data_IF_210931693920
#
_entry.id   IF_210931693920
#
_cell.length_a   1.000
_cell.length_b   1.000
_cell.length_c   1.000
_cell.angle_alpha   90.00
_cell.angle_beta   90.00
_cell.angle_gamma   90.00
#
_symmetry.space_group_name_H-M   'P 1'
#
loop_
_entity.id
_entity.type
_entity.pdbx_description
1 polymer ?
#
# COMPACT_ATOMS: atom_id res chain seq x y z
N UNK A 1 -28.01 -17.62 2.19
CA UNK A 1 -26.73 -18.65 1.22
C UNK A 1 -27.22 -18.00 0.13
N UNK A 2 -25.39 -18.02 -0.52
CA UNK A 2 -24.68 -17.30 -1.41
C UNK A 2 -24.80 -18.91 -2.27
N UNK A 3 -25.20 -18.68 -3.47
CA UNK A 3 -25.23 -20.06 -4.15
C UNK A 3 -24.49 -20.29 -5.02
N UNK A 4 -23.43 -21.40 -4.32
CA UNK A 4 -22.32 -21.35 -5.32
C UNK A 4 -21.92 -21.47 -6.86
N UNK A 5 -21.60 -20.85 -7.38
CA UNK A 5 -21.43 -20.79 -8.72
C UNK A 5 -20.77 -22.06 -9.07
N UNK A 6 -20.98 -22.86 -10.35
CA UNK A 6 -20.25 -23.80 -10.07
C UNK A 6 -19.68 -23.67 -11.98
N UNK A 7 -17.94 -24.04 -11.87
CA UNK A 7 -17.61 -23.53 -12.74
C UNK A 7 -17.98 -24.11 -14.17
N UNK A 8 -17.88 -23.68 -15.51
CA UNK A 8 -19.10 -24.41 -16.78
C UNK A 8 -17.73 -25.73 -17.75
N UNK A 9 -17.95 -26.34 -18.41
CA UNK A 9 -17.47 -27.14 -18.98
C UNK A 9 -15.96 -26.62 -19.46
N UNK A 10 -16.30 -25.40 -20.00
CA UNK A 10 -15.18 -24.90 -20.96
C UNK A 10 -14.33 -24.41 -19.97
N UNK A 11 -14.50 -23.46 -18.89
CA UNK A 11 -14.16 -23.85 -17.86
C UNK A 11 -12.94 -24.74 -17.16
N UNK A 12 -13.36 -25.46 -16.59
CA UNK A 12 -12.93 -26.75 -15.93
C UNK A 12 -11.76 -27.39 -16.97
N UNK A 13 -11.82 -27.70 -18.26
CA UNK A 13 -10.83 -27.65 -19.42
C UNK A 13 -9.48 -27.31 -19.50
N UNK A 14 -10.18 -25.41 -19.67
CA UNK A 14 -8.93 -24.49 -19.72
C UNK A 14 -7.80 -24.52 -18.23
N UNK A 15 -8.77 -24.41 -17.25
CA UNK A 15 -8.51 -24.85 -16.10
C UNK A 15 -7.68 -25.95 -16.12
N UNK A 16 -7.28 -27.67 -16.07
CA UNK A 16 -6.93 -28.69 -16.33
C UNK A 16 -5.76 -28.27 -17.15
N UNK A 17 -5.83 -28.03 -18.75
CA UNK A 17 -5.09 -27.34 -19.60
C UNK A 17 -3.92 -26.95 -18.94
N UNK A 18 -4.22 -25.81 -18.28
CA UNK A 18 -2.93 -24.83 -17.36
C UNK A 18 -2.45 -25.07 -16.37
N UNK A 19 -3.25 -26.26 -15.48
CA UNK A 19 -2.38 -26.77 -14.13
C UNK A 19 -1.85 -27.93 -14.43
N UNK A 20 -1.55 -28.82 -15.30
CA UNK A 20 -1.03 -30.20 -15.92
C UNK A 20 0.36 -29.97 -16.46
N UNK A 21 0.48 -28.74 -17.23
CA UNK A 21 1.61 -28.75 -17.72
C UNK A 21 2.83 -28.16 -16.34
N UNK A 22 2.06 -27.02 -15.18
CA UNK A 22 3.14 -26.49 -14.26
C UNK A 22 3.27 -27.86 -13.23
N UNK A 23 2.32 -28.82 -12.75
CA UNK A 23 2.26 -30.26 -12.59
C UNK A 23 3.55 -31.30 -12.68
N UNK A 24 3.74 -31.17 -14.43
CA UNK A 24 4.13 -32.29 -14.97
C UNK A 24 5.63 -31.70 -14.96
N UNK A 25 6.03 -29.98 -15.01
CA UNK A 25 7.29 -29.50 -14.71
C UNK A 25 7.79 -29.72 -13.62
N UNK A 26 7.07 -29.73 -12.20
CA UNK A 26 7.28 -29.51 -10.99
C UNK A 26 7.88 -31.39 -10.92
N UNK A 27 7.29 -31.78 -11.35
CA UNK A 27 7.78 -33.45 -11.10
C UNK A 27 8.61 -33.92 -12.31
N UNK A 28 8.90 -34.03 -13.23
CA UNK A 28 10.34 -33.28 -13.94
C UNK A 28 11.13 -32.79 -13.49
N UNK A 29 11.18 -32.26 -13.03
CA UNK A 29 12.23 -30.98 -11.94
C UNK A 29 12.51 -31.88 -11.35
N UNK A 30 12.16 -33.06 -9.92
CA UNK A 30 12.27 -33.47 -9.03
C UNK A 30 13.18 -34.50 -9.43
N UNK A 31 12.60 -35.26 -10.76
CA UNK A 31 13.24 -36.74 -11.38
C UNK A 31 14.38 -36.16 -11.75
N UNK A 32 14.61 -35.09 -12.34
CA UNK A 32 16.12 -34.54 -12.59
C UNK A 32 17.15 -33.86 -11.44
N UNK A 33 16.78 -33.69 -10.62
CA UNK A 33 17.06 -33.13 -9.21
C UNK A 33 17.78 -34.53 -8.80
N UNK A 34 17.01 -35.47 -9.09
CA UNK A 34 17.20 -36.90 -7.57
C UNK A 34 18.32 -37.57 -8.43
N UNK A 35 18.22 -37.58 -10.17
CA UNK A 35 19.19 -38.42 -11.09
C UNK A 35 20.36 -37.90 -10.86
N UNK A 36 20.04 -35.98 -10.80
CA UNK A 36 21.98 -35.56 -10.84
C UNK A 36 22.55 -36.39 -9.52
N UNK A 37 21.73 -35.76 -8.60
CA UNK A 37 21.95 -35.88 -7.08
C UNK A 37 22.92 -37.44 -7.23
N UNK A 38 21.89 -38.79 -7.27
CA UNK A 38 22.07 -39.70 -7.77
C UNK A 38 23.32 -40.27 -8.33
N UNK A 39 23.38 -39.60 -9.34
CA UNK A 39 25.04 -40.23 -10.26
C UNK A 39 26.07 -39.80 -9.48
N UNK A 40 26.34 -38.38 -8.60
CA UNK A 40 27.17 -37.84 -7.80
C UNK A 40 27.23 -38.07 -6.39
N UNK A 41 26.79 -38.47 -5.65
CA UNK A 41 26.66 -39.14 -4.11
C UNK A 41 25.59 -40.37 -4.10
N UNK A 42 24.89 -40.83 -4.96
CA UNK A 42 24.41 -42.44 -4.85
C UNK A 42 22.82 -42.22 -4.02
N UNK A 43 22.21 -42.82 -4.35
CA UNK A 43 20.06 -42.97 -4.72
C UNK A 43 20.19 -42.56 -3.09
N UNK A 44 20.39 -42.94 -1.85
CA UNK A 44 20.34 -42.60 -0.79
C UNK A 44 20.48 -40.96 0.14
N UNK A 45 21.85 -40.88 -0.75
CA UNK A 45 21.85 -39.19 -0.60
C UNK A 45 20.59 -38.35 -1.20
N UNK A 46 20.28 -39.01 -2.76
CA UNK A 46 19.88 -38.03 -3.49
C UNK A 46 18.48 -37.91 -3.17
N UNK A 47 17.85 -39.26 -2.45
CA UNK A 47 16.34 -39.30 -1.96
C UNK A 47 16.25 -37.85 -0.78
N UNK A 48 17.84 -38.12 -0.32
CA UNK A 48 17.14 -37.22 1.39
C UNK A 48 17.29 -35.67 1.23
N UNK A 49 17.99 -36.04 -0.22
CA UNK A 49 18.54 -34.12 -0.71
C UNK A 49 17.23 -33.28 -1.05
N UNK A 50 17.01 -34.44 -2.24
CA UNK A 50 15.71 -33.91 -2.95
C UNK A 50 14.46 -33.94 -2.04
N UNK A 51 14.32 -34.59 -1.23
CA UNK A 51 12.94 -34.67 0.07
C UNK A 51 13.18 -33.37 1.04
N UNK A 52 14.49 -33.33 1.50
CA UNK A 52 14.49 -32.04 2.08
C UNK A 52 14.68 -30.49 1.16
N UNK A 53 14.92 -30.05 -0.12
CA UNK A 53 14.83 -29.64 -0.62
C UNK A 53 13.08 -29.61 -1.60
N UNK A 54 13.07 -29.64 -2.67
CA UNK A 54 12.12 -30.54 -3.51
C UNK A 54 10.75 -30.25 -2.40
N UNK A 55 10.73 -31.33 -1.82
CA UNK A 55 9.94 -32.27 -0.74
C UNK A 55 9.33 -30.83 -0.18
N UNK A 56 10.55 -30.15 0.75
CA UNK A 56 10.02 -28.65 1.72
C UNK A 56 8.69 -27.76 0.65
N UNK A 57 9.33 -27.31 -0.79
CA UNK A 57 8.73 -26.67 -1.49
C UNK A 57 7.11 -27.24 -2.00
N UNK A 58 7.62 -27.94 -2.43
CA UNK A 58 6.05 -28.96 -2.48
C UNK A 58 4.84 -28.88 -1.50
N UNK A 59 5.40 -29.04 -0.25
CA UNK A 59 4.96 -29.18 0.91
C UNK A 59 4.29 -27.80 1.37
N UNK A 60 5.43 -26.86 1.18
CA UNK A 60 4.57 -25.41 1.42
C UNK A 60 3.48 -24.63 0.27
N UNK A 61 3.28 -25.45 -1.00
CA UNK A 61 3.20 -25.36 -2.18
C UNK A 61 1.56 -25.91 -2.17
N UNK A 62 1.71 -27.32 -0.89
CA UNK A 62 0.37 -27.87 -1.16
C UNK A 62 -0.24 -27.27 0.01
N UNK A 63 0.08 -27.05 1.07
CA UNK A 63 -0.42 -26.15 2.10
C UNK A 63 -0.79 -24.92 1.92
N UNK A 64 -0.01 -24.08 0.58
CA UNK A 64 -0.82 -23.04 0.52
C UNK A 64 -1.58 -23.30 -0.60
N UNK A 65 -1.96 -24.39 -1.15
CA UNK A 65 -3.23 -24.50 -2.23
C UNK A 65 -4.58 -24.46 -1.47
N UNK A 66 -3.87 -25.71 -0.21
CA UNK A 66 -5.07 -26.07 0.79
C UNK A 66 -5.86 -24.87 1.41
N UNK A 67 -4.95 -24.14 1.77
CA UNK A 67 -5.67 -22.96 2.94
C UNK A 67 -6.40 -21.63 1.40
N UNK A 68 -6.11 -21.98 0.18
CA UNK A 68 -6.44 -21.04 -0.84
C UNK A 68 -7.98 -22.30 -0.83
N UNK A 69 -7.61 -23.23 -0.86
CA UNK A 69 -9.30 -23.55 -1.55
C UNK A 69 -10.45 -24.01 -0.43
N UNK A 70 -9.55 -23.81 1.26
CA UNK A 70 -10.34 -24.09 2.10
C UNK A 70 -11.07 -22.26 1.87
N UNK A 71 -10.60 -21.29 1.30
CA UNK A 71 -10.71 -19.84 1.79
C UNK A 71 -10.21 -18.98 2.67
N UNK A 72 -9.23 -19.25 3.09
CA UNK A 72 -8.55 -18.90 4.19
C UNK A 72 -7.57 -18.17 3.61
N UNK A 73 -7.16 -17.16 4.57
CA UNK A 73 -5.81 -15.75 3.47
C UNK A 73 -4.48 -16.87 3.93
N UNK A 74 -3.75 -16.66 3.11
CA UNK A 74 -2.18 -17.18 3.17
C UNK A 74 -1.78 -16.68 3.82
N UNK A 75 -0.68 -17.05 4.73
CA UNK A 75 0.02 -17.20 5.61
C UNK A 75 1.34 -16.43 5.34
N UNK A 76 1.78 -15.35 5.66
CA UNK A 76 2.97 -14.53 4.84
C UNK A 76 3.90 -15.08 4.94
N UNK A 77 4.68 -15.92 6.11
CA UNK A 77 5.52 -17.14 6.18
C UNK A 77 5.53 -17.86 5.33
N UNK A 78 4.31 -18.88 5.03
CA UNK A 78 4.53 -19.50 3.70
C UNK A 78 4.78 -19.13 2.77
N UNK A 79 4.23 -18.28 1.77
CA UNK A 79 4.87 -17.48 0.71
C UNK A 79 6.25 -17.09 1.07
N UNK A 80 7.05 -16.71 2.33
CA UNK A 80 8.29 -16.42 2.17
C UNK A 80 9.23 -17.20 2.04
N UNK A 81 8.62 -18.64 2.90
CA UNK A 81 9.42 -20.24 2.41
C UNK A 81 9.10 -20.83 1.20
N UNK A 82 7.87 -20.48 0.60
CA UNK A 82 8.12 -21.06 -0.55
C UNK A 82 8.79 -20.44 -1.71
N UNK A 83 9.39 -18.62 -1.32
CA UNK A 83 10.42 -18.07 -2.19
C UNK A 83 12.02 -18.33 -1.99
N UNK A 84 11.88 -18.47 -0.16
CA UNK A 84 13.14 -18.78 0.31
C UNK A 84 14.26 -20.09 -0.07
N UNK A 85 13.29 -20.90 -0.20
CA UNK A 85 13.89 -22.30 -0.54
C UNK A 85 14.52 -22.38 -2.22
N UNK A 86 13.89 -22.05 -2.74
CA UNK A 86 14.51 -22.04 -4.13
C UNK A 86 15.60 -21.14 -4.65
N UNK A 87 15.33 -19.98 -3.57
CA UNK A 87 16.24 -18.65 -3.92
C UNK A 87 17.54 -19.64 -2.92
N UNK A 88 17.49 -20.09 -2.18
CA UNK A 88 18.79 -20.69 -1.51
C UNK A 88 19.03 -21.86 -2.68
N UNK A 89 18.47 -22.39 -2.79
CA UNK A 89 18.45 -23.80 -4.22
C UNK A 89 19.31 -23.07 -4.96
N UNK A 90 19.35 -22.30 -5.80
CA UNK A 90 18.93 -21.52 -7.03
C UNK A 90 20.68 -20.51 -7.08
N UNK A 91 21.07 -19.67 -5.43
CA UNK A 91 22.58 -19.35 -4.95
C UNK A 91 23.64 -20.84 -5.02
N UNK A 92 23.18 -21.70 -4.13
CA UNK A 92 23.97 -23.03 -4.25
C UNK A 92 24.16 -23.33 -5.56
N UNK A 93 23.18 -23.59 -7.16
CA UNK A 93 23.43 -23.83 -7.72
C UNK A 93 24.69 -23.50 -8.73
N UNK A 94 24.16 -21.82 -8.85
CA UNK A 94 24.85 -20.96 -8.79
C UNK A 94 26.52 -21.25 -8.81
N UNK A 95 26.92 -21.54 -7.54
CA UNK A 95 27.84 -21.28 -7.01
C UNK A 95 28.49 -22.40 -7.39
N UNK A 96 27.91 -23.55 -7.95
CA UNK A 96 28.52 -24.98 -8.74
C UNK A 96 28.69 -25.04 -10.18
N UNK A 97 28.67 -23.92 -10.62
CA UNK A 97 28.72 -24.03 -11.91
C UNK A 97 30.14 -23.69 -12.46
N UNK A 98 30.76 -24.29 -13.42
CA UNK A 98 32.16 -23.63 -14.00
C UNK A 98 31.97 -22.86 -14.73
N UNK A 99 30.93 -22.28 -15.46
CA UNK A 99 31.07 -21.60 -16.83
C UNK A 99 29.80 -20.52 -16.20
N UNK A 100 29.78 -18.85 -17.01
CA UNK A 100 28.99 -17.96 -17.00
C UNK A 100 27.35 -18.47 -17.60
N UNK A 101 27.90 -19.35 -18.58
CA UNK A 101 26.39 -19.89 -19.28
C UNK A 101 25.97 -21.04 -18.27
N UNK A 102 26.17 -21.63 -17.90
CA UNK A 102 25.43 -22.81 -16.63
C UNK A 102 25.39 -22.08 -15.85
N UNK A 103 26.10 -21.22 -14.99
CA UNK A 103 25.48 -20.69 -13.68
C UNK A 103 24.10 -19.81 -14.16
N UNK A 104 24.15 -19.63 -15.02
CA UNK A 104 22.56 -18.57 -14.92
C UNK A 104 21.36 -19.84 -15.30
N UNK A 105 22.02 -20.95 -16.08
CA UNK A 105 20.73 -22.16 -15.90
C UNK A 105 20.53 -22.85 -14.92
N UNK A 106 21.47 -22.89 -13.93
CA UNK A 106 21.37 -23.49 -12.73
C UNK A 106 20.69 -23.32 -11.98
N UNK A 107 20.92 -21.55 -12.07
CA UNK A 107 20.39 -20.21 -11.12
C UNK A 107 18.81 -20.29 -11.53
N UNK A 108 18.10 -20.15 -12.42
CA UNK A 108 17.18 -20.36 -13.16
C UNK A 108 16.14 -21.56 -12.26
N UNK A 109 17.02 -22.79 -13.04
CA UNK A 109 16.13 -23.67 -12.69
C UNK A 109 15.03 -24.19 -11.79
N UNK A 110 15.51 -23.77 -10.20
CA UNK A 110 14.76 -23.80 -8.95
C UNK A 110 13.97 -22.73 -9.13
N UNK A 111 14.21 -21.59 -9.71
CA UNK A 111 12.76 -20.66 -10.01
C UNK A 111 11.60 -20.88 -10.50
N UNK A 112 11.70 -22.18 -11.29
CA UNK A 112 10.68 -22.29 -12.33
C UNK A 112 9.50 -22.94 -11.54
N UNK A 113 9.88 -23.88 -10.77
CA UNK A 113 8.93 -24.12 -9.54
C UNK A 113 8.28 -23.29 -8.86
N UNK A 114 8.91 -22.51 -8.15
CA UNK A 114 8.26 -21.08 -7.48
C UNK A 114 6.92 -20.87 -8.37
N UNK A 115 7.45 -19.92 -9.43
CA UNK A 115 6.23 -19.25 -10.55
C UNK A 115 4.99 -20.34 -10.96
N UNK A 116 5.56 -21.78 -10.83
CA UNK A 116 4.51 -22.58 -10.82
C UNK A 116 3.59 -22.90 -10.02
N UNK A 117 3.95 -22.85 -8.91
CA UNK A 117 3.57 -23.26 -7.62
C UNK A 117 2.60 -21.60 -6.96
N UNK A 118 3.09 -20.26 -7.42
CA UNK A 118 2.35 -19.15 -7.07
C UNK A 118 1.51 -18.80 -8.21
N UNK A 119 1.50 -19.82 -9.69
CA UNK A 119 0.59 -19.84 -10.65
C UNK A 119 -0.63 -20.77 -10.41
N UNK A 120 -0.29 -21.76 -9.54
CA UNK A 120 -1.48 -22.75 -9.66
C UNK A 120 -2.21 -22.28 -7.94
N UNK A 121 -1.70 -21.75 -7.06
CA UNK A 121 -2.07 -20.80 -6.17
C UNK A 121 -3.27 -19.70 -6.86
N UNK A 122 -2.66 -19.05 -7.88
CA UNK A 122 -3.49 -18.03 -8.17
C UNK A 122 -4.82 -18.57 -9.14
N UNK A 123 -4.55 -19.38 -9.76
CA UNK A 123 -5.87 -20.31 -10.28
C UNK A 123 -6.86 -20.43 -9.19
N UNK A 124 -6.27 -21.53 -8.11
CA UNK A 124 -6.72 -22.18 -7.27
C UNK A 124 -7.63 -20.88 -6.29
N UNK A 125 -6.59 -19.66 -6.23
CA UNK A 125 -8.00 -18.38 -5.61
C UNK A 125 -8.78 -17.55 -6.77
N UNK A 126 -8.58 -18.02 -7.67
CA UNK A 126 -9.49 -17.03 -8.86
C UNK A 126 -11.05 -18.28 -9.01
N UNK A 127 -10.44 -19.37 -8.64
CA UNK A 127 -11.30 -20.33 -8.60
C UNK A 127 -12.59 -20.22 -7.32
N UNK A 128 -12.05 -20.35 -5.97
CA UNK A 128 -12.28 -19.79 -5.34
C UNK A 128 -13.17 -18.35 -4.95
N UNK A 129 -12.86 -17.49 -5.70
CA UNK A 129 -13.69 -16.40 -5.87
C UNK A 129 -14.23 -16.29 -6.89
N UNK A 130 -14.56 -17.27 -8.07
CA UNK A 130 -15.28 -17.16 -8.72
C UNK A 130 -16.80 -18.10 -8.45
N UNK A 131 -16.46 -19.07 -7.46
CA UNK A 131 -17.51 -20.00 -6.93
C UNK A 131 -18.11 -19.18 -5.52
N UNK A 132 -17.37 -18.60 -4.67
CA UNK A 132 -17.84 -18.02 -3.33
C UNK A 132 -18.34 -16.76 -3.51
N UNK A 133 -17.67 -15.80 -4.58
CA UNK A 133 -18.16 -15.21 -4.59
C UNK A 133 -17.27 -13.57 -3.84
N UNK A 134 -16.39 -13.91 -3.17
CA UNK A 134 -15.38 -13.59 -1.91
C UNK A 134 -13.72 -13.58 -1.96
N UNK A 135 -13.18 -12.54 -2.08
CA UNK A 135 -12.06 -13.11 -2.20
C UNK A 135 -11.27 -12.84 -0.86
N UNK A 136 -11.05 -13.61 -0.31
CA UNK A 136 -10.66 -13.86 1.28
C UNK A 136 -9.13 -12.97 1.96
N UNK A 137 -8.11 -13.32 0.76
CA UNK A 137 -7.40 -12.61 1.18
C UNK A 137 -7.24 -10.91 0.55
N UNK A 138 -8.24 -10.37 0.09
CA UNK A 138 -8.40 -9.13 -0.56
C UNK A 138 -9.01 -8.37 0.41
N UNK A 139 -10.31 -8.83 1.32
CA UNK A 139 -10.78 -8.75 2.61
C UNK A 139 -10.29 -9.03 3.78
N UNK A 140 -8.86 -9.65 3.84
CA UNK A 140 -8.02 -9.76 5.16
C UNK A 140 -6.94 -8.46 5.10
N UNK A 141 -6.94 -7.95 3.87
CA UNK A 141 -5.86 -7.07 3.86
C UNK A 141 -6.57 -5.67 3.94
N UNK A 142 -8.38 -5.81 3.40
CA UNK A 142 -8.90 -4.15 3.78
C UNK A 142 -9.13 -4.47 5.88
N UNK A 143 -8.93 -5.52 5.85
CA UNK A 143 -9.47 -5.28 7.20
C UNK A 143 -8.35 -4.91 8.41
N UNK A 144 -6.85 -5.51 8.04
CA UNK A 144 -5.59 -5.12 8.12
C UNK A 144 -5.84 -3.30 8.27
N UNK A 145 -6.22 -3.17 7.13
CA UNK A 145 -5.93 -1.28 6.69
C UNK A 145 -6.94 -0.53 7.69
N UNK A 146 -8.22 -1.22 8.03
CA UNK A 146 -9.59 -0.66 8.83
C UNK A 146 -8.81 -0.39 10.16
N UNK A 147 -8.48 -1.97 10.66
CA UNK A 147 -7.86 -1.99 12.08
C UNK A 147 -6.54 -1.02 12.40
N UNK A 148 -5.65 -1.06 11.49
CA UNK A 148 -5.01 -0.10 11.72
C UNK A 148 -5.40 1.75 11.88
N UNK A 149 -5.76 1.77 10.87
CA UNK A 149 -6.59 3.49 10.78
C UNK A 149 -7.32 3.71 11.93
N UNK A 150 -8.14 2.52 12.62
CA UNK A 150 -8.82 2.55 13.75
C UNK A 150 -7.74 2.63 14.84
N UNK A 151 -6.97 2.12 15.06
CA UNK A 151 -5.51 2.28 16.12
C UNK A 151 -5.03 3.85 16.11
N UNK A 152 -4.35 4.14 14.25
CA UNK A 152 -3.65 5.62 14.26
C UNK A 152 -4.96 6.55 14.75
N UNK A 153 -6.50 6.22 14.44
CA UNK A 153 -7.13 7.56 15.03
C UNK A 153 -7.26 7.32 16.51
N UNK A 154 -7.22 6.70 17.08
CA UNK A 154 -6.93 6.62 18.66
C UNK A 154 -6.29 7.01 19.33
N UNK A 155 -4.84 7.03 18.65
CA UNK A 155 -3.66 7.20 18.73
C UNK A 155 -3.62 8.47 18.97
N UNK A 156 -3.79 9.10 18.04
CA UNK A 156 -3.80 10.65 17.55
C UNK A 156 -5.21 11.40 18.22
N UNK A 157 -6.02 10.98 18.71
CA UNK A 157 -6.95 11.20 19.71
C UNK A 157 -6.29 11.68 21.21
N UNK A 158 -6.26 10.33 21.55
CA UNK A 158 -5.35 10.25 22.88
C UNK A 158 -3.86 10.37 23.48
N UNK A 159 -3.03 10.19 22.40
CA UNK A 159 -1.43 9.89 22.95
C UNK A 159 -1.20 11.29 23.89
N UNK A 160 -0.45 11.00 24.68
CA UNK A 160 0.08 12.04 25.76
C UNK A 160 1.14 12.99 24.55
N UNK A 161 1.65 12.50 23.69
CA UNK A 161 3.20 13.62 23.09
C UNK A 161 2.23 13.95 21.37
N UNK A 162 2.36 15.38 21.71
CA UNK A 162 2.04 15.39 20.12
C UNK A 162 2.52 15.67 19.22
N UNK A 163 3.80 14.97 19.31
CA UNK A 163 4.23 14.62 18.24
C UNK A 163 3.95 13.33 17.20
N UNK A 164 3.46 12.74 18.24
CA UNK A 164 2.88 11.19 18.18
C UNK A 164 1.50 11.31 17.21
N UNK A 165 0.71 12.32 18.16
CA UNK A 165 -0.60 12.64 17.56
C UNK A 165 -0.45 12.87 16.34
N UNK A 166 0.39 14.07 15.36
CA UNK A 166 0.58 14.18 14.16
C UNK A 166 0.77 13.50 13.39
N UNK A 167 2.02 12.32 13.90
CA UNK A 167 2.47 11.37 13.11
C UNK A 167 1.29 10.43 12.77
N UNK A 168 0.44 9.90 13.90
CA UNK A 168 -0.33 9.34 13.83
C UNK A 168 -1.39 9.78 12.69
N UNK A 169 -2.10 11.16 13.28
CA UNK A 169 -3.08 11.51 12.38
C UNK A 169 -2.55 11.67 10.66
N UNK A 170 -1.44 11.98 10.51
CA UNK A 170 -0.83 11.95 8.96
C UNK A 170 -0.97 10.49 8.49
N UNK A 171 -0.60 9.36 9.38
CA UNK A 171 -0.84 8.40 9.14
C UNK A 171 -1.94 7.47 8.29
N UNK A 172 -2.96 7.77 9.75
CA UNK A 172 -4.41 7.69 9.46
C UNK A 172 -5.26 8.36 7.92
N UNK A 173 -4.60 9.28 7.63
CA UNK A 173 -4.97 9.63 6.27
C UNK A 173 -4.16 9.26 5.27
N UNK A 174 -3.16 8.65 5.26
CA UNK A 174 -2.64 7.46 4.32
C UNK A 174 -3.38 6.05 4.58
N UNK A 175 -3.86 5.81 5.19
CA UNK A 175 -4.74 4.79 5.79
C UNK A 175 -6.05 5.04 4.85
N UNK A 176 -6.39 5.35 5.34
CA UNK A 176 -7.45 6.23 5.16
C UNK A 176 -7.83 5.98 3.20
N UNK A 177 -7.05 6.81 2.31
CA UNK A 177 -6.90 6.72 1.06
C UNK A 177 -7.01 5.00 0.26
N UNK A 178 -6.41 4.13 1.50
CA UNK A 178 -6.44 2.78 1.02
C UNK A 178 -7.42 1.93 1.31
N UNK A 179 -8.56 3.03 2.36
CA UNK A 179 -9.65 2.32 2.61
C UNK A 179 -10.90 1.61 1.24
N UNK A 180 -11.04 0.83 0.92
CA UNK A 180 -11.73 0.43 -0.24
C UNK A 180 -11.38 0.36 -1.36
N UNK A 181 -9.73 0.07 -1.51
CA UNK A 181 -8.59 -0.02 -2.76
C UNK A 181 -9.24 -1.45 -2.74
N UNK A 182 -9.36 -2.03 -4.32
CA UNK A 182 -9.38 -3.21 -4.36
C UNK A 182 -11.10 -4.31 -4.21
N UNK A 183 -11.61 -3.64 -3.58
CA UNK A 183 -12.94 -4.23 -3.06
C UNK A 183 -13.95 -3.71 -4.04
N UNK A 184 -14.26 -4.37 -5.67
CA UNK A 184 -15.26 -4.17 -6.36
C UNK A 184 -16.94 -4.32 -5.90
N UNK A 185 -16.76 -5.24 -4.86
CA UNK A 185 -18.15 -5.20 -4.14
C UNK A 185 -18.56 -3.76 -3.60
N UNK A 186 -17.83 -2.86 -2.61
CA UNK A 186 -17.93 -2.14 -2.24
C UNK A 186 -18.62 -0.99 -2.69
N UNK A 187 -18.39 -0.57 -4.17
CA UNK A 187 -19.09 0.48 -5.05
C UNK A 187 -20.37 0.56 -5.15
N UNK A 188 -20.86 -0.97 -5.21
CA UNK A 188 -21.95 -1.20 -5.59
C UNK A 188 -23.23 -1.51 -4.09
N UNK A 189 -22.09 -1.95 -2.95
CA UNK A 189 -22.70 -2.31 -1.58
C UNK A 189 -23.67 -0.56 -0.80
N UNK A 190 -22.35 0.29 -1.05
CA UNK A 190 -22.23 1.50 -1.21
C UNK A 190 -23.31 2.64 -1.30
N UNK A 191 -23.75 2.22 -3.30
CA UNK A 191 -25.17 2.30 -3.93
C UNK A 191 -25.89 2.17 -3.29
N UNK A 192 -26.25 0.77 -2.26
CA UNK A 192 -27.40 0.25 -1.56
C UNK A 192 -27.70 0.89 -0.51
N UNK A 193 -26.47 0.93 0.27
CA UNK A 193 -26.85 1.56 1.72
C UNK A 193 -27.45 3.21 1.29
N UNK A 194 -26.58 3.73 0.43
CA UNK A 194 -27.11 4.93 -0.15
C UNK A 194 -28.96 5.11 -0.59
N UNK A 195 -29.34 3.98 -1.20
CA UNK A 195 -30.56 3.85 -1.62
C UNK A 195 -31.22 3.87 -0.10
N UNK A 196 -30.97 3.14 0.17
CA UNK A 196 -31.72 2.25 1.45
C UNK A 196 -31.66 3.60 2.90
N UNK A 197 -30.78 4.40 2.47
CA UNK A 197 -30.82 5.65 3.88
C UNK A 197 -31.90 6.62 2.91
N UNK A 198 -31.95 6.91 1.75
CA UNK A 198 -32.38 7.34 1.19
C UNK A 198 -34.03 7.16 0.71
N UNK A 199 -34.50 6.06 0.76
CA UNK A 199 -35.92 5.69 0.84
C UNK A 199 -36.09 5.69 2.30
N UNK A 200 -35.34 5.22 3.28
CA UNK A 200 -35.78 5.62 4.82
C UNK A 200 -36.19 6.57 5.51
N UNK A 201 -35.64 7.87 4.80
CA UNK A 201 -35.09 9.39 4.94
C UNK A 201 -36.86 9.68 4.21
N UNK A 202 -36.89 8.93 3.04
CA UNK A 202 -38.17 9.51 2.47
C UNK A 202 -39.49 9.00 3.33
N UNK A 203 -39.78 7.82 3.48
CA UNK A 203 -40.33 7.18 4.29
C UNK A 203 -40.70 7.97 5.76
N UNK A 204 -39.88 8.25 6.42
CA UNK A 204 -39.53 9.19 7.32
C UNK A 204 -40.52 10.43 7.41
N UNK A 205 -40.27 11.50 6.23
CA UNK A 205 -40.53 12.63 5.95
C UNK A 205 -42.17 12.55 5.44
N UNK A 206 -42.44 11.70 4.62
CA UNK A 206 -43.97 10.98 4.15
C UNK A 206 -44.77 11.09 5.49
N UNK A 207 -44.24 10.02 6.33
CA UNK A 207 -44.65 9.96 7.55
C UNK A 207 -44.94 11.04 8.85
N UNK A 208 -44.07 12.18 8.44
CA UNK A 208 -44.35 13.45 9.02
C UNK A 208 -45.23 14.26 8.48
N UNK A 209 -45.60 14.49 7.08
CA UNK A 209 -46.48 15.00 6.50
C UNK A 209 -47.35 14.71 6.40
N UNK A 210 -48.52 13.09 6.72
CA UNK A 210 -49.39 12.37 6.42
C UNK A 210 -50.02 12.21 7.94
N UNK A 211 -49.16 12.64 8.82
CA UNK A 211 -49.84 12.29 10.45
C UNK A 211 -49.81 13.58 10.49
N UNK A 212 -51.49 14.06 10.59
CA UNK A 212 -51.34 15.58 11.70
C UNK A 212 -51.19 15.58 12.84
N UNK A 213 -51.26 17.00 13.09
CA UNK A 213 -50.71 17.18 14.51
C UNK A 213 -51.73 17.03 15.43
N UNK A 214 -51.87 16.10 15.67
CA UNK A 214 -53.06 15.86 16.51
C UNK A 214 -52.34 15.60 18.05
N UNK A 215 -51.85 16.24 18.70
CA UNK A 215 -50.95 15.06 19.78
C UNK A 215 -49.20 15.10 19.52
N UNK A 216 -48.51 15.78 19.32
CA UNK A 216 -47.08 16.07 19.54
C UNK A 216 -47.04 16.89 21.08
N UNK A 217 -46.99 15.67 22.32
CA UNK A 217 -46.62 15.62 23.47
C UNK A 217 -45.72 14.36 23.61
N UNK A 218 -44.34 14.64 23.83
CA UNK A 218 -43.12 13.75 23.56
C UNK A 218 -42.92 12.71 22.50
N UNK A 219 -42.00 13.11 21.65
CA UNK A 219 -41.02 12.60 20.99
C UNK A 219 -40.20 13.24 20.34
N UNK A 220 -39.61 14.42 20.76
CA UNK A 220 -38.79 15.19 19.60
C UNK A 220 -37.57 15.42 20.64
N UNK A 221 -37.08 13.91 20.94
CA UNK A 221 -35.55 13.90 21.47
C UNK A 221 -34.56 13.20 20.54
N UNK A 222 -35.11 12.69 19.19
CA UNK A 222 -34.33 11.14 18.97
C UNK A 222 -33.41 11.20 17.19
N UNK A 223 -33.51 13.01 17.10
CA UNK A 223 -33.44 12.70 15.55
C UNK A 223 -32.08 14.23 15.86
N UNK A 224 -31.32 14.58 16.30
CA UNK A 224 -31.00 15.83 16.54
C UNK A 224 -29.38 15.69 16.54
N UNK A 225 -28.48 14.43 15.33
CA UNK A 225 -26.76 15.41 15.51
C UNK A 225 -25.76 14.23 16.31
N UNK A 226 -26.02 13.03 15.98
CA UNK A 226 -24.89 12.35 16.48
C UNK A 226 -23.64 12.08 15.17
N UNK A 227 -22.82 13.30 15.16
CA UNK A 227 -21.60 13.67 14.72
C UNK A 227 -21.02 14.29 15.43
N UNK A 228 -20.84 14.50 16.37
CA UNK A 228 -19.65 15.05 17.33
C UNK A 228 -19.62 14.69 18.45
N UNK A 229 -18.14 14.31 18.38
CA UNK A 229 -17.05 14.09 19.84
C UNK A 229 -18.03 14.92 21.16
N UNK A 230 -18.60 13.62 21.88
CA UNK A 230 -18.51 14.45 23.38
C UNK A 230 -18.13 13.17 24.17
N UNK A 231 -16.84 12.87 24.03
CA UNK A 231 -16.20 12.22 25.47
C UNK A 231 -15.73 12.98 26.68
N UNK A 232 -17.06 12.91 28.18
CA UNK A 232 -16.81 14.16 28.95
C UNK A 232 -16.82 12.94 29.83
N UNK A 233 -15.74 12.99 30.43
CA UNK A 233 -14.88 12.45 31.71
C UNK A 233 -16.27 12.90 32.54
N UNK A 234 -16.55 11.94 33.55
CA UNK A 234 -16.85 11.61 34.86
C UNK A 234 -16.84 10.15 35.59
N UNK A 235 -15.84 10.17 36.59
CA UNK A 235 -15.67 9.28 37.48
C UNK A 235 -16.23 10.46 38.32
N UNK A 236 -16.83 9.98 39.82
CA UNK A 236 -15.95 9.33 40.72
C UNK A 236 -17.21 8.28 41.60
N UNK A 237 -16.04 7.24 42.12
CA UNK A 237 -16.78 6.06 42.63
C UNK A 237 -17.80 6.61 44.42
N UNK A 238 -17.99 5.83 45.93
CA UNK A 238 -18.37 4.38 45.47
C UNK A 238 -19.45 4.01 46.07
N UNK A 239 -20.21 2.59 46.63
CA UNK A 239 -20.34 2.24 47.64
C UNK A 239 -20.88 0.43 47.50
N UNK A 240 -20.99 -0.12 48.73
CA UNK A 240 -20.80 -1.30 48.64
C UNK A 240 -21.97 -1.87 49.14
N UNK A 241 -22.88 -2.88 48.61
CA UNK A 241 -23.02 -4.23 49.39
C UNK A 241 -24.18 -4.96 48.74
N UNK A 242 -23.23 -6.53 48.87
CA UNK A 242 -23.54 -7.80 48.86
C UNK A 242 -25.03 -8.56 48.68
N UNK A 243 -24.47 -9.58 48.13
CA UNK A 243 -25.05 -10.77 48.03
C UNK A 243 -24.61 -11.70 47.38
N UNK A 244 -23.74 -12.91 48.50
CA UNK A 244 -23.27 -14.23 47.91
C UNK A 244 -23.12 -15.00 46.75
N UNK A 245 -22.14 -15.65 47.22
CA UNK A 245 -21.31 -16.71 46.18
C UNK A 245 -22.03 -18.10 46.82
N UNK A 246 -21.95 -19.26 45.87
CA UNK A 246 -21.53 -20.79 46.76
C UNK A 246 -20.63 -21.28 45.58
N UNK A 247 -19.06 -21.20 46.38
CA UNK A 247 -17.92 -22.10 46.18
C UNK A 247 -18.60 -23.53 45.42
N UNK A 248 -18.20 -24.83 45.22
CA UNK A 248 -16.59 -24.77 45.34
C UNK A 248 -16.03 -26.10 43.32
N UNK A 249 -14.79 -26.15 43.45
CA UNK A 249 -14.14 -27.28 43.31
C UNK A 249 -13.15 -27.16 42.16
N UNK A 250 -12.12 -26.68 42.49
CA UNK A 250 -10.95 -27.13 41.03
C UNK A 250 -9.68 -27.36 42.08
N UNK A 251 -8.98 -28.66 41.91
CA UNK A 251 -7.96 -29.38 41.94
C UNK A 251 -6.46 -28.90 41.52
N UNK A 252 -5.86 -28.79 42.61
CA UNK A 252 -3.91 -28.28 42.27
C UNK A 252 -3.33 -28.89 41.00
N UNK A 253 -2.44 -28.22 40.48
CA UNK A 253 -1.10 -29.11 40.42
C UNK A 253 0.38 -27.83 40.63
N UNK A 254 0.79 -28.60 41.89
CA UNK A 254 2.67 -28.54 42.14
C UNK A 254 3.42 -27.87 41.13
N UNK A 255 4.86 -27.17 41.59
CA UNK A 255 5.72 -26.32 41.03
C UNK A 255 6.68 -26.71 40.31
N UNK A 256 7.57 -26.20 39.36
CA UNK A 256 9.10 -26.49 39.37
C UNK A 256 9.73 -25.14 38.87
N UNK A 257 10.71 -25.10 39.41
CA UNK A 257 11.98 -24.07 39.90
C UNK A 257 12.55 -23.82 38.25
N UNK A 258 13.24 -22.17 38.06
CA UNK A 258 13.63 -21.46 37.44
C UNK A 258 14.87 -21.67 36.96
N UNK A 259 15.77 -21.12 35.88
CA UNK A 259 17.32 -20.83 35.90
C UNK A 259 17.43 -20.43 33.91
N UNK A 260 18.63 -19.86 33.89
CA UNK A 260 18.82 -18.29 33.98
C UNK A 260 18.84 -17.51 32.97
N UNK A 261 19.06 -16.14 32.86
CA UNK A 261 18.95 -15.14 31.85
C UNK A 261 20.27 -14.85 31.04
N UNK A 262 20.19 -14.76 29.64
CA UNK A 262 21.27 -14.32 29.04
C UNK A 262 21.21 -12.80 28.34
N UNK A 263 21.75 -11.98 28.97
CA UNK A 263 21.85 -10.42 28.90
C UNK A 263 22.03 -10.05 27.17
N UNK A 264 21.24 -9.09 26.98
CA UNK A 264 21.54 -8.23 25.65
C UNK A 264 22.69 -7.39 25.63
N UNK A 265 23.59 -7.43 24.51
CA UNK A 265 24.58 -6.50 24.00
C UNK A 265 24.47 -5.68 22.99
N UNK A 266 23.95 -4.32 23.06
CA UNK A 266 24.11 -3.59 22.22
C UNK A 266 25.61 -3.28 21.42
N UNK A 267 25.39 -2.91 20.30
CA UNK A 267 26.57 -2.61 19.84
C UNK A 267 27.56 -2.54 18.29
N UNK A 268 27.44 -2.50 17.22
CA UNK A 268 27.86 -2.23 15.90
C UNK A 268 27.03 -1.17 14.67
N UNK A 269 27.26 -0.19 14.90
CA UNK A 269 26.84 0.38 13.06
C UNK A 269 28.60 0.37 12.19
N UNK A 270 28.58 -0.12 11.25
CA UNK A 270 29.33 0.28 10.31
C UNK A 270 29.04 1.68 9.15
N UNK A 271 29.09 2.60 9.09
CA UNK A 271 29.81 3.65 8.47
C UNK A 271 30.09 3.71 6.76
N UNK A 272 29.10 3.96 5.86
CA UNK A 272 29.58 3.98 4.70
C UNK A 272 29.90 5.20 4.13
N UNK A 273 30.62 5.80 3.61
CA UNK A 273 31.40 6.74 2.94
C UNK A 273 30.64 6.74 1.08
N UNK A 274 30.97 7.76 0.29
CA UNK A 274 29.87 7.56 -0.65
C UNK A 274 30.86 7.45 -2.27
N UNK A 275 30.66 7.48 -3.27
CA UNK A 275 30.83 7.73 -4.41
C UNK A 275 31.65 6.68 -5.70
N UNK A 276 31.04 5.99 -6.45
CA UNK A 276 31.37 6.59 -7.72
C UNK A 276 29.67 6.41 -8.93
N UNK A 277 30.32 7.15 -10.00
CA UNK A 277 29.21 7.03 -10.69
C UNK A 277 29.17 6.07 -11.96
N UNK A 278 28.86 5.48 -12.02
CA UNK A 278 29.08 4.36 -13.58
C UNK A 278 28.03 5.12 -14.81
N UNK A 279 27.99 5.20 -15.78
CA UNK A 279 27.52 5.69 -17.02
C UNK A 279 26.00 5.30 -17.49
N UNK A 280 24.87 6.28 -17.88
CA UNK A 280 24.09 5.90 -18.37
C UNK A 280 24.00 5.42 -19.89
N UNK A 281 24.26 3.92 -20.66
CA UNK A 281 23.79 3.77 -21.88
C UNK A 281 22.63 3.84 -22.33
N UNK A 282 22.36 4.48 -23.59
CA UNK A 282 21.18 4.80 -24.22
C UNK A 282 20.12 3.53 -23.94
N UNK A 283 18.73 3.85 -23.78
CA UNK A 283 17.09 2.96 -23.71
C UNK A 283 17.20 3.17 -24.96
N UNK A 284 16.92 1.98 -25.61
CA UNK A 284 15.80 2.41 -27.05
C UNK A 284 14.72 1.47 -26.40
N UNK A 285 13.45 2.21 -27.02
CA UNK A 285 11.94 2.23 -26.75
C UNK A 285 11.51 1.44 -26.06
N UNK A 286 11.15 1.84 -24.83
CA UNK A 286 9.85 1.07 -23.99
C UNK A 286 8.95 0.91 -24.43
N UNK A 287 8.25 -0.20 -25.01
CA UNK A 287 6.45 -0.26 -25.48
C UNK A 287 5.90 0.14 -24.20
N UNK A 288 4.88 0.94 -24.93
CA UNK A 288 3.93 1.53 -23.80
C UNK A 288 3.73 1.00 -22.57
N UNK A 289 4.09 1.10 -21.37
CA UNK A 289 3.60 0.51 -19.88
C UNK A 289 1.97 1.15 -20.13
N UNK A 290 1.03 0.25 -19.95
CA UNK A 290 -0.85 -0.10 -19.20
C UNK A 290 -1.18 1.70 -18.58
N UNK A 291 -2.16 2.38 -19.56
CA UNK A 291 -2.16 4.03 -19.29
C UNK A 291 -2.91 3.38 -17.78
N UNK A 292 -3.24 4.44 -16.75
CA UNK A 292 -3.55 4.54 -15.46
C UNK A 292 -5.30 5.16 -15.81
N UNK A 293 -5.89 4.23 -15.31
CA UNK A 293 -7.40 4.13 -15.53
C UNK A 293 -7.92 5.67 -14.84
N UNK A 294 -7.10 6.52 -14.65
CA UNK A 294 -7.78 7.86 -14.38
C UNK A 294 -7.16 8.33 -15.96
N UNK A 295 -8.41 9.08 -16.49
CA UNK A 295 -8.20 9.89 -17.51
C UNK A 295 -8.14 11.44 -17.38
N UNK A 296 -7.23 12.05 -18.02
CA UNK A 296 -6.71 13.10 -17.89
C UNK A 296 -7.84 14.13 -17.39
N UNK A 297 -8.01 14.52 -16.64
CA UNK A 297 -8.84 15.62 -15.74
C UNK A 297 -9.94 16.35 -17.20
N UNK A 298 -10.69 16.58 -17.61
CA UNK A 298 -11.35 17.40 -18.22
C UNK A 298 -11.10 19.04 -17.90
N UNK A 299 -10.51 19.92 -19.04
CA UNK A 299 -10.23 21.11 -18.91
C UNK A 299 -10.99 22.21 -18.26
N UNK A 300 -12.60 21.70 -18.55
CA UNK A 300 -13.79 22.50 -17.59
C UNK A 300 -13.40 22.13 -15.89
N UNK A 301 -13.41 21.15 -15.78
CA UNK A 301 -13.08 20.99 -14.13
C UNK A 301 -11.55 21.12 -13.59
N UNK A 302 -10.35 22.46 -14.04
CA UNK A 302 -9.57 22.68 -13.90
C UNK A 302 -9.67 24.11 -13.26
N UNK A 303 -9.75 24.05 -12.32
CA UNK A 303 -9.88 25.26 -11.55
C UNK A 303 -8.13 26.43 -12.28
N UNK A 304 -8.94 27.21 -12.61
CA UNK A 304 -8.00 28.46 -13.01
C UNK A 304 -6.86 29.00 -11.91
N UNK A 305 -5.34 28.56 -11.90
CA UNK A 305 -4.47 28.92 -11.04
C UNK A 305 -4.23 30.57 -10.91
N UNK A 306 -4.00 31.32 -9.91
CA UNK A 306 -4.24 32.28 -10.11
C UNK A 306 -2.73 32.67 -10.33
N UNK A 307 -2.44 33.57 -11.65
CA UNK A 307 -1.17 33.30 -12.50
C UNK A 307 -1.40 34.83 -11.86
N UNK A 308 0.15 34.96 -11.57
CA UNK A 308 0.83 36.69 -11.24
C UNK A 308 0.59 37.37 -12.82
N UNK A 309 0.08 38.64 -12.68
CA UNK A 309 0.09 39.22 -13.80
C UNK A 309 1.62 39.81 -14.12
N UNK A 310 1.73 39.96 -15.99
CA UNK A 310 3.06 40.79 -15.89
C UNK A 310 3.53 41.70 -15.20
N UNK A 311 2.34 42.93 -14.86
CA UNK A 311 2.51 43.53 -14.35
C UNK A 311 3.24 43.51 -12.73
N UNK A 312 2.24 42.59 -11.76
CA UNK A 312 3.05 42.29 -10.50
C UNK A 312 4.36 41.59 -11.06
N UNK A 313 4.71 40.98 -12.08
CA UNK A 313 5.95 40.49 -11.66
C UNK A 313 6.93 41.29 -12.00
N UNK A 314 7.04 42.66 -13.21
CA UNK A 314 7.74 43.68 -13.35
C UNK A 314 7.72 44.50 -11.82
N UNK A 315 6.66 44.89 -10.94
CA UNK A 315 6.80 45.42 -9.42
C UNK A 315 8.01 44.44 -8.45
N UNK A 316 7.52 43.20 -8.39
CA UNK A 316 8.25 42.36 -7.74
C UNK A 316 9.70 42.52 -8.15
N UNK A 317 9.58 42.17 -9.49
CA UNK A 317 11.41 42.56 -9.94
C UNK A 317 11.83 43.76 -9.89
N UNK A 318 11.60 44.66 -9.87
CA UNK A 318 12.12 45.89 -8.91
C UNK A 318 12.58 45.61 -8.01
N UNK A 319 12.06 45.49 -6.89
CA UNK A 319 11.37 45.74 -5.82
C UNK A 319 13.43 44.65 -5.02
N UNK A 320 12.88 43.81 -5.72
CA UNK A 320 14.34 42.67 -5.78
C UNK A 320 15.09 43.15 -6.31
N UNK A 321 15.52 43.80 -7.61
CA UNK A 321 17.04 44.37 -8.32
C UNK A 321 17.36 45.26 -7.65
N UNK A 322 16.49 46.13 -6.70
CA UNK A 322 16.46 47.42 -6.38
C UNK A 322 18.41 47.47 -6.54
N UNK A 323 18.91 46.72 -5.72
CA UNK A 323 20.14 46.82 -4.72
C UNK A 323 21.52 46.45 -5.99
N UNK A 324 21.02 45.73 -7.05
CA UNK A 324 21.81 45.13 -8.14
C UNK A 324 22.63 45.59 -8.85
N UNK A 325 23.13 45.25 -9.35
CA UNK A 325 24.30 46.05 -10.21
C UNK A 325 23.67 45.59 -11.81
N UNK A 326 23.83 46.51 -12.67
CA UNK A 326 24.14 45.95 -14.00
C UNK A 326 24.35 44.80 -14.57
N UNK A 327 25.21 43.94 -14.07
CA UNK A 327 26.16 43.33 -14.10
C UNK A 327 25.54 41.96 -13.76
N UNK A 328 24.39 42.11 -12.52
CA UNK A 328 23.72 41.11 -11.85
C UNK A 328 22.86 40.94 -12.36
N UNK A 329 21.94 41.72 -13.20
CA UNK A 329 20.74 41.91 -14.00
C UNK A 329 20.62 40.77 -14.87
N UNK A 330 20.93 39.56 -15.14
CA UNK A 330 21.02 38.54 -15.83
C UNK A 330 19.59 38.03 -15.68
N UNK A 331 19.27 37.41 -16.62
CA UNK A 331 17.75 36.53 -16.57
C UNK A 331 17.66 35.32 -15.96
N UNK A 332 18.41 35.11 -15.70
CA UNK A 332 19.08 33.25 -14.91
C UNK A 332 18.35 33.93 -13.18
N UNK A 333 19.26 35.21 -13.15
CA UNK A 333 19.01 35.50 -11.80
C UNK A 333 17.96 36.30 -11.01
N UNK A 334 17.05 36.90 -12.25
CA UNK A 334 15.77 37.40 -12.27
C UNK A 334 15.03 36.27 -12.26
N UNK A 335 15.10 35.35 -12.66
CA UNK A 335 14.09 34.18 -12.72
C UNK A 335 14.55 33.27 -11.59
N UNK A 336 15.66 33.22 -11.02
CA UNK A 336 15.44 32.57 -9.69
C UNK A 336 14.87 33.50 -8.24
N UNK A 337 15.32 34.74 -8.31
CA UNK A 337 14.86 35.77 -7.34
C UNK A 337 13.16 35.53 -7.32
N UNK A 338 12.34 35.92 -8.31
CA UNK A 338 10.90 36.66 -8.69
C UNK A 338 10.32 34.59 -9.01
N UNK A 339 11.05 33.31 -8.69
CA UNK A 339 10.72 32.55 -9.12
C UNK A 339 9.43 31.97 -9.99
N UNK A 340 10.22 32.73 -11.39
CA UNK A 340 8.92 32.69 -12.90
C UNK A 340 9.46 32.23 -13.62
N UNK A 341 9.06 32.01 -14.60
CA UNK A 341 9.47 31.09 -16.00
C UNK A 341 10.97 31.49 -16.76
N UNK A 342 11.63 31.28 -17.43
CA UNK A 342 12.39 30.92 -18.24
C UNK A 342 12.40 32.41 -19.10
N UNK A 343 10.80 32.33 -20.03
CA UNK A 343 10.57 33.38 -20.25
C UNK A 343 10.13 34.97 -20.27
N UNK A 344 9.74 34.63 -18.74
CA UNK A 344 9.41 35.84 -18.04
C UNK A 344 10.65 36.18 -17.60
N UNK A 345 11.52 35.61 -17.59
CA UNK A 345 12.94 36.11 -16.81
C UNK A 345 13.80 36.72 -17.98
N UNK A 346 13.77 36.88 -18.94
CA UNK A 346 14.49 37.65 -20.02
C UNK A 346 13.36 38.83 -20.43
N UNK A 347 11.93 38.48 -20.34
CA UNK A 347 11.07 39.63 -20.81
C UNK A 347 11.63 40.62 -19.48
N UNK A 348 11.60 40.22 -18.06
CA UNK A 348 11.83 41.17 -16.88
C UNK A 348 13.38 41.77 -17.13
N UNK A 349 14.07 41.44 -17.13
CA UNK A 349 15.66 41.29 -17.63
C UNK A 349 15.57 42.53 -18.60
N UNK A 350 15.15 42.43 -20.03
CA UNK A 350 15.19 43.77 -21.22
C UNK A 350 14.49 44.58 -20.64
N UNK A 351 13.09 44.31 -20.01
CA UNK A 351 12.32 45.66 -19.49
C UNK A 351 12.97 46.48 -18.24
N UNK A 352 13.79 45.84 -17.46
CA UNK A 352 14.58 46.27 -16.10
C UNK A 352 16.04 47.16 -17.11
N UNK A 353 16.50 46.90 -18.07
CA UNK A 353 17.53 47.02 -18.84
C UNK A 353 17.20 48.54 -19.33
N UNK A 354 16.11 48.20 -20.26
CA UNK A 354 15.17 49.50 -20.75
C UNK A 354 15.35 50.56 -19.72
N UNK A 355 14.51 50.14 -18.88
CA UNK A 355 14.40 50.97 -17.80
C UNK A 355 15.52 51.98 -17.05
N UNK A 356 16.81 51.20 -16.75
CA UNK A 356 18.41 51.55 -16.78
C UNK A 356 18.71 52.63 -17.46
N UNK A 357 18.82 51.74 -18.81
CA UNK A 357 19.07 52.76 -19.49
C UNK A 357 18.92 53.92 -20.20
N UNK A 358 17.43 54.26 -19.84
CA UNK A 358 16.98 55.47 -20.06
C UNK A 358 17.54 56.61 -18.95
N UNK A 359 18.46 57.27 -19.08
CA UNK A 359 18.50 58.24 -18.01
C UNK A 359 17.90 58.95 -17.98
N UNK A 360 17.33 59.99 -17.06
CA UNK A 360 16.90 60.99 -16.26
C UNK A 360 16.94 62.55 -17.50
N UNK A 361 16.16 62.74 -18.72
CA UNK A 361 16.53 63.91 -19.69
C UNK A 361 15.63 64.86 -18.90
N UNK A 362 15.25 65.23 -17.85
CA UNK A 362 14.11 66.08 -17.31
C UNK A 362 14.08 67.03 -16.00
N UNK A 363 15.88 67.09 -15.69
CA UNK A 363 15.84 67.73 -14.37
C UNK A 363 16.72 68.86 -14.68
N UNK A 364 17.20 69.84 -16.05
CA UNK A 364 17.96 70.82 -15.78
C UNK A 364 17.34 72.09 -16.55
N UNK A 365 16.39 72.25 -15.92
CA UNK A 365 15.94 73.82 -16.75
C UNK A 365 14.82 74.74 -15.71
N UNK A 366 16.00 75.45 -14.48
CA UNK A 366 15.59 76.11 -13.67
C UNK A 366 16.36 76.89 -13.00
N UNK A 367 17.40 77.30 -13.44
CA UNK A 367 18.09 78.19 -12.02
C UNK A 367 19.23 79.22 -12.73
N UNK A 368 18.75 80.45 -13.30
CA UNK A 368 19.07 81.83 -13.27
C UNK A 368 18.18 82.47 -14.56
#
# INVERSE_FOLDING_TARGET
MTTRRMLTKAQKVVLTAAFVPMLATGIAGGVGTFSNISRAYGSGTALGAVAAGEGATAVLALVLLGLTMLGQSAPGIIRMGLWALPAAASAMAAMAADDPGRTVIYAVTPMGMCVSAEGMAFLARRIVVHQDGRDIEAEAKAAAVVRALAYHRARAANHPETRVRKSSERTSWKLARKVGLGDPSLGVRLLDIQRERVTGGADAALAAMFTTPAYQDQTADSATNRLGSDLRKSAPEPLAEAATVPALSSADPQPVEPGPAVVYSADSVPVIEPVQSVAVKAVAAAESAPRRATGRVPQAARTPRPTRTPDELLAEARSVTADWSDGALTAEAIRKAVRTSSANGRTLRDALKAERAVPDDGAEATAE
#
